data_IF_946017851187
#
_entry.id   IF_946017851187
#
_cell.length_a   1.000
_cell.length_b   1.000
_cell.length_c   1.000
_cell.angle_alpha   90.00
_cell.angle_beta   90.00
_cell.angle_gamma   90.00
#
_symmetry.space_group_name_H-M   'P 1'
#
loop_
_entity.id
_entity.type
_entity.pdbx_description
1 polymer ?
#
# COMPACT_ATOMS: atom_id res chain seq x y z
N UNK A 1 -36.39 3.69 5.59
CA UNK A 1 -34.65 3.81 6.05
C UNK A 1 -35.08 4.48 7.50
N UNK A 2 -34.61 3.66 8.19
CA UNK A 2 -34.35 4.16 9.75
C UNK A 2 -33.87 4.98 9.69
N UNK A 3 -33.53 5.97 11.13
CA UNK A 3 -33.09 7.28 11.20
C UNK A 3 -31.72 6.59 11.53
N UNK A 4 -31.74 5.90 12.27
CA UNK A 4 -30.54 5.06 12.29
C UNK A 4 -29.39 4.89 11.50
N UNK A 5 -30.01 4.60 10.39
CA UNK A 5 -29.08 4.25 9.01
C UNK A 5 -28.54 5.37 8.12
N UNK A 6 -29.10 6.48 8.22
CA UNK A 6 -28.84 7.93 7.92
C UNK A 6 -27.50 8.14 8.86
N UNK A 7 -27.91 8.19 10.19
CA UNK A 7 -26.52 8.67 11.33
C UNK A 7 -25.56 7.81 10.83
N UNK A 8 -25.37 6.62 10.45
CA UNK A 8 -24.42 6.03 10.49
C UNK A 8 -23.81 6.07 9.34
N UNK A 9 -24.24 6.40 7.99
CA UNK A 9 -24.04 6.16 6.94
C UNK A 9 -23.30 8.07 6.71
N UNK A 10 -23.64 8.79 7.77
CA UNK A 10 -23.20 10.44 7.69
C UNK A 10 -21.47 9.87 8.27
N UNK A 11 -22.11 9.33 9.13
CA UNK A 11 -20.62 9.36 10.40
C UNK A 11 -19.74 8.87 9.42
N UNK A 12 -19.88 7.83 8.50
CA UNK A 12 -18.84 7.17 7.80
C UNK A 12 -18.41 7.61 6.90
N UNK A 13 -19.44 8.79 5.89
CA UNK A 13 -18.50 9.32 4.84
C UNK A 13 -17.55 10.58 5.46
N UNK A 14 -18.01 11.37 6.86
CA UNK A 14 -17.39 11.78 7.68
C UNK A 14 -15.97 11.47 8.04
N UNK A 15 -15.68 10.15 8.30
CA UNK A 15 -14.17 9.23 8.86
C UNK A 15 -13.53 9.17 7.46
N UNK A 16 -14.20 8.95 6.48
CA UNK A 16 -13.57 8.80 5.04
C UNK A 16 -13.28 10.41 4.70
N UNK A 17 -13.76 11.14 4.49
CA UNK A 17 -13.46 12.70 4.72
C UNK A 17 -12.21 12.75 5.37
N UNK A 18 -11.99 13.05 6.60
CA UNK A 18 -11.67 13.05 8.01
C UNK A 18 -9.79 12.08 7.17
N UNK A 19 -10.09 10.94 6.94
CA UNK A 19 -8.69 9.72 6.70
C UNK A 19 -7.93 10.33 5.16
N UNK A 20 -8.57 10.64 4.51
CA UNK A 20 -8.53 10.59 3.08
C UNK A 20 -7.54 12.11 3.54
N UNK A 21 -7.70 13.17 3.69
CA UNK A 21 -7.04 14.67 3.71
C UNK A 21 -6.28 14.07 4.91
N UNK A 22 -6.05 13.26 6.12
CA UNK A 22 -4.98 13.20 6.72
C UNK A 22 -3.73 12.02 5.92
N UNK A 23 -3.96 11.49 4.88
CA UNK A 23 -3.48 10.65 3.91
C UNK A 23 -2.65 11.42 2.69
N UNK A 24 -3.52 12.52 2.58
CA UNK A 24 -3.06 13.52 1.60
C UNK A 24 -1.83 14.34 1.93
N UNK A 25 -2.32 14.95 3.67
CA UNK A 25 -1.10 15.67 4.13
C UNK A 25 -0.02 14.88 4.62
N UNK A 26 0.11 13.86 4.78
CA UNK A 26 0.92 12.77 4.88
C UNK A 26 1.70 12.70 3.41
N UNK A 27 1.20 12.50 2.38
CA UNK A 27 1.93 12.47 1.20
C UNK A 27 2.57 13.56 0.94
N UNK A 28 1.73 14.68 1.25
CA UNK A 28 2.25 15.54 1.12
C UNK A 28 3.63 15.89 1.78
N UNK A 29 3.59 15.63 3.00
CA UNK A 29 5.01 15.69 3.83
C UNK A 29 6.20 14.81 3.52
N UNK A 30 5.80 13.27 3.07
CA UNK A 30 6.79 12.37 2.64
C UNK A 30 7.58 13.14 1.32
N UNK A 31 6.76 13.88 0.29
CA UNK A 31 7.28 14.21 -0.94
C UNK A 31 8.21 15.43 -0.38
N UNK A 32 7.90 15.89 0.26
CA UNK A 32 8.52 17.37 1.06
C UNK A 32 10.05 16.70 1.48
N UNK A 33 10.36 15.73 2.39
CA UNK A 33 11.07 14.69 3.20
C UNK A 33 11.89 14.29 1.85
N UNK A 34 11.19 13.61 0.98
CA UNK A 34 12.15 12.79 -0.14
C UNK A 34 12.76 13.74 -1.25
N UNK A 35 12.40 14.72 -1.30
CA UNK A 35 13.09 16.02 -1.96
C UNK A 35 13.85 16.80 -1.30
N UNK A 36 13.99 16.72 0.30
CA UNK A 36 15.31 17.47 0.72
C UNK A 36 16.69 16.55 0.99
N UNK A 37 15.90 14.89 0.83
CA UNK A 37 17.05 14.19 1.28
C UNK A 37 18.19 14.39 -0.82
N UNK A 38 16.97 14.31 -1.54
CA UNK A 38 17.34 14.39 -2.83
C UNK A 38 18.46 15.90 -3.11
N UNK A 39 17.47 16.58 -2.92
CA UNK A 39 19.22 17.77 -2.92
C UNK A 39 20.35 17.70 -2.09
N UNK A 40 19.84 17.27 -0.61
CA UNK A 40 21.04 16.56 0.32
C UNK A 40 22.28 16.02 -0.33
N UNK A 41 21.90 14.83 -0.87
CA UNK A 41 22.92 13.88 -1.29
C UNK A 41 23.25 14.78 -3.02
N UNK A 42 22.39 15.43 -3.52
CA UNK A 42 22.75 15.76 -4.65
C UNK A 42 24.27 17.19 -4.27
N UNK A 43 24.02 17.84 -3.71
CA UNK A 43 24.96 19.00 -3.45
C UNK A 43 25.92 18.56 -1.97
N UNK A 44 25.96 17.83 -1.57
CA UNK A 44 26.96 17.02 -1.14
C UNK A 44 27.76 16.06 -1.91
N UNK A 45 28.05 16.73 -2.43
CA UNK A 45 29.15 15.65 -3.46
C UNK A 45 30.55 14.92 -2.70
N UNK A 46 30.15 13.72 -1.53
CA UNK A 46 30.73 12.93 -1.13
C UNK A 46 30.61 11.74 -2.32
N UNK A 47 31.08 11.53 -3.09
CA UNK A 47 31.13 10.31 -3.92
C UNK A 47 31.89 8.80 -3.27
N UNK A 48 31.93 8.72 -2.21
CA UNK A 48 32.73 8.12 -0.99
C UNK A 48 31.47 7.40 0.23
N UNK A 49 30.84 8.46 0.38
CA UNK A 49 29.63 7.67 1.27
C UNK A 49 28.41 7.21 0.42
N UNK A 50 28.26 6.46 -0.24
CA UNK A 50 27.59 5.95 -0.87
C UNK A 50 26.13 4.72 -0.24
N UNK A 51 25.29 5.41 0.77
CA UNK A 51 24.94 4.51 1.42
C UNK A 51 23.31 5.51 1.68
N UNK A 52 22.83 6.62 1.46
CA UNK A 52 22.21 7.37 1.76
C UNK A 52 20.64 7.55 1.20
N UNK A 53 20.92 7.57 -0.26
CA UNK A 53 19.58 7.54 -1.08
C UNK A 53 19.21 6.17 -1.16
N UNK A 54 19.77 4.94 -0.72
CA UNK A 54 19.10 3.74 -1.35
C UNK A 54 18.86 3.02 -0.11
N UNK A 55 19.37 3.21 1.12
CA UNK A 55 18.73 3.14 2.62
C UNK A 55 17.55 3.86 2.93
N UNK A 56 17.78 5.50 3.03
CA UNK A 56 16.77 5.88 3.45
C UNK A 56 15.72 6.54 2.42
N UNK A 57 16.01 7.28 1.24
CA UNK A 57 15.43 7.61 0.10
C UNK A 57 14.39 6.50 -0.50
N UNK A 58 14.74 5.42 -0.68
CA UNK A 58 14.33 4.27 -1.82
C UNK A 58 12.87 3.93 -0.19
N UNK A 59 13.12 3.74 0.96
CA UNK A 59 11.73 3.82 1.82
C UNK A 59 10.74 4.71 1.70
N UNK A 60 11.46 5.95 1.63
CA UNK A 60 10.41 6.93 1.82
C UNK A 60 9.26 7.57 0.16
N UNK A 61 10.40 6.64 -0.80
CA UNK A 61 9.63 6.46 -2.55
C UNK A 61 8.43 5.54 -2.09
N UNK A 62 8.46 4.59 -1.30
CA UNK A 62 7.32 3.56 -1.14
C UNK A 62 6.41 3.99 0.27
N UNK A 63 6.55 4.41 0.88
CA UNK A 63 5.61 5.56 2.04
C UNK A 63 4.79 6.09 0.71
N UNK A 64 5.13 6.75 0.25
CA UNK A 64 4.35 7.86 -1.44
C UNK A 64 3.52 7.01 -1.61
N UNK A 65 3.72 5.72 -2.46
CA UNK A 65 3.28 4.52 -3.31
C UNK A 65 1.85 4.22 -2.49
N UNK A 66 2.52 3.46 -0.94
CA UNK A 66 1.62 2.79 -0.18
C UNK A 66 0.42 3.82 0.82
N UNK A 67 1.02 5.20 0.52
CA UNK A 67 -0.35 6.47 0.83
C UNK A 67 -0.97 6.44 0.14
N UNK A 68 -0.37 6.62 -1.29
CA UNK A 68 -1.54 6.80 -2.51
C UNK A 68 -2.56 5.57 -2.84
N UNK A 69 -2.24 4.40 -2.53
CA UNK A 69 -3.01 3.04 -2.49
C UNK A 69 -3.92 2.97 -1.75
N UNK A 70 -3.71 3.43 -0.09
CA UNK A 70 -4.25 3.53 0.80
C UNK A 70 -5.44 4.76 0.46
N UNK A 71 -5.20 6.01 -0.25
CA UNK A 71 -6.17 6.83 -0.54
C UNK A 71 -7.02 6.94 -1.99
N UNK A 72 -6.55 5.49 -2.41
CA UNK A 72 -7.82 4.94 -3.55
C UNK A 72 -8.39 4.31 -3.00
N UNK A 73 -8.13 3.48 -1.86
CA UNK A 73 -8.95 2.32 -1.01
C UNK A 73 -10.24 3.23 -0.75
N UNK A 74 -9.92 4.32 -0.07
CA UNK A 74 -11.19 5.20 0.82
C UNK A 74 -11.39 5.84 -0.23
N UNK A 75 -11.64 6.53 -1.23
CA UNK A 75 -12.33 6.96 -2.11
C UNK A 75 -13.15 6.22 -3.18
N UNK A 76 -12.61 5.12 -3.16
CA UNK A 76 -13.96 4.48 -4.28
C UNK A 76 -14.81 4.15 -3.74
N UNK A 77 -15.79 4.42 -4.25
CA UNK A 77 -17.04 4.23 -3.51
C UNK A 77 -17.50 3.09 -4.57
N UNK A 78 -16.60 2.05 -4.07
CA UNK A 78 -16.68 0.82 -4.44
C UNK A 78 -18.22 -0.04 -3.78
N UNK A 79 -19.06 -0.07 -4.25
CA UNK A 79 -20.59 -0.77 -3.47
C UNK A 79 -20.10 -2.49 -3.80
N UNK A 80 -19.42 -3.05 -4.24
CA UNK A 80 -18.43 -4.07 -4.27
C UNK A 80 -17.59 -4.75 -3.35
N UNK A 81 -18.35 -5.62 -2.11
CA UNK A 81 -17.24 -5.87 -1.26
C UNK A 81 -16.40 -6.71 -1.68
N UNK A 82 -16.29 -7.27 -2.14
CA UNK A 82 -15.48 -8.51 -3.21
C UNK A 82 -13.57 -7.66 -3.87
N UNK A 83 -14.11 -6.23 -4.32
CA UNK A 83 -13.13 -5.24 -4.79
C UNK A 83 -12.88 -4.58 -4.34
N UNK A 84 -13.32 -4.21 -2.40
CA UNK A 84 -13.14 -3.64 -1.77
C UNK A 84 -11.50 -4.41 -1.29
N UNK A 85 -12.16 -5.90 -0.71
CA UNK A 85 -11.44 -7.05 -0.56
C UNK A 85 -10.20 -7.18 -0.97
N UNK A 86 -9.97 -6.87 -2.43
CA UNK A 86 -9.09 -7.34 -3.38
C UNK A 86 -7.95 -6.64 -3.45
N UNK A 87 -8.68 -4.87 -3.41
CA UNK A 87 -7.73 -3.64 -3.01
C UNK A 87 -6.87 -3.87 -1.67
N UNK A 88 -7.31 -4.44 -0.73
CA UNK A 88 -6.40 -4.44 0.72
C UNK A 88 -5.50 -5.35 0.17
N UNK A 89 -5.99 -6.41 -0.20
CA UNK A 89 -4.98 -8.00 -0.64
C UNK A 89 -3.88 -6.92 -1.46
N UNK A 90 -3.97 -6.42 -2.57
CA UNK A 90 -2.97 -5.49 -3.07
C UNK A 90 -2.12 -4.86 -2.33
N UNK A 91 -2.64 -4.07 -1.23
CA UNK A 91 -2.05 -3.05 -0.32
C UNK A 91 -0.77 -3.93 0.58
N UNK A 92 -1.57 -4.93 1.15
CA UNK A 92 -0.59 -6.25 1.84
C UNK A 92 0.70 -6.88 1.14
N UNK A 93 0.34 -6.81 0.04
CA UNK A 93 1.38 -7.47 -1.11
C UNK A 93 2.19 -6.63 -1.64
N UNK A 94 1.92 -5.38 -1.69
CA UNK A 94 2.73 -3.87 -2.02
C UNK A 94 3.68 -3.80 -0.80
N UNK A 95 3.07 -3.69 0.44
CA UNK A 95 3.69 -3.59 2.22
C UNK A 95 4.81 -4.84 2.25
N UNK A 96 4.10 -5.85 1.88
CA UNK A 96 5.65 -7.21 2.52
C UNK A 96 6.80 -7.02 1.08
N UNK A 97 6.21 -6.88 -0.17
CA UNK A 97 7.04 -6.38 -1.19
C UNK A 97 8.55 -5.41 -0.89
N UNK A 98 7.36 -4.07 -0.19
CA UNK A 98 8.47 -3.33 -0.21
C UNK A 98 9.61 -3.39 1.24
N UNK A 99 8.89 -4.32 2.27
CA UNK A 99 9.90 -4.85 3.50
C UNK A 99 11.21 -5.75 3.02
N UNK A 100 10.68 -6.72 1.93
CA UNK A 100 12.07 -7.21 1.25
C UNK A 100 12.67 -6.53 0.68
N UNK A 101 11.88 -5.58 -0.48
CA UNK A 101 13.40 -4.81 -1.13
C UNK A 101 14.43 -4.08 0.12
N UNK A 102 13.70 -3.36 1.10
CA UNK A 102 14.38 -2.88 2.47
C UNK A 102 15.60 -3.56 3.44
N UNK A 103 14.84 -4.74 3.33
CA UNK A 103 15.49 -6.24 4.22
C UNK A 103 17.07 -6.52 3.54
N UNK A 104 17.86 -6.49 4.54
CA UNK A 104 19.20 -6.89 4.50
C UNK A 104 18.93 -8.36 4.75
N UNK A 105 18.90 -9.17 3.75
CA UNK A 105 18.88 -10.66 3.17
C UNK A 105 19.98 -11.08 3.44
N UNK A 106 21.16 -10.42 3.44
CA UNK A 106 22.30 -11.50 3.92
C UNK A 106 22.86 -11.76 5.14
N UNK A 107 22.16 -10.83 6.32
CA UNK A 107 22.05 -11.03 7.87
C UNK A 107 20.90 -11.20 8.16
N UNK A 108 19.62 -11.96 7.50
CA UNK A 108 18.70 -12.03 7.51
C UNK A 108 18.39 -14.26 8.19
N UNK A 109 17.89 -14.21 9.30
CA UNK A 109 18.06 -16.09 9.75
C UNK A 109 16.85 -16.70 8.29
N UNK A 110 17.53 -17.87 7.91
CA UNK A 110 17.00 -18.34 7.34
C UNK A 110 15.46 -18.97 7.28
N UNK A 111 14.83 -19.27 8.51
CA UNK A 111 13.63 -18.94 8.94
C UNK A 111 12.78 -18.19 8.82
N UNK A 112 13.18 -17.09 8.79
CA UNK A 112 12.40 -15.16 8.91
C UNK A 112 12.61 -15.56 6.80
N UNK A 113 13.16 -15.77 6.12
CA UNK A 113 13.19 -15.95 4.70
C UNK A 113 11.76 -16.87 4.50
N UNK A 114 11.95 -18.12 4.72
CA UNK A 114 10.59 -18.78 4.58
C UNK A 114 9.32 -18.39 4.89
N UNK A 115 9.44 -18.00 6.05
CA UNK A 115 8.20 -17.21 6.82
C UNK A 115 7.80 -16.11 5.57
N UNK A 116 8.84 -15.53 5.35
CA UNK A 116 8.22 -14.42 4.39
C UNK A 116 7.34 -14.99 3.00
N UNK A 117 8.28 -15.76 2.40
CA UNK A 117 7.90 -16.58 1.29
C UNK A 117 6.53 -17.27 1.62
N UNK A 118 6.05 -18.17 2.46
CA UNK A 118 4.97 -18.74 2.63
C UNK A 118 4.03 -17.66 2.97
N UNK A 119 4.14 -16.41 3.64
CA UNK A 119 3.22 -15.54 3.51
C UNK A 119 2.83 -14.70 2.46
N UNK A 120 4.31 -14.19 1.53
CA UNK A 120 3.68 -13.46 -0.22
C UNK A 120 2.82 -14.83 -0.30
N UNK A 121 3.10 -16.25 -0.64
CA UNK A 121 2.41 -17.06 -1.13
C UNK A 121 0.88 -17.57 -1.04
N UNK A 122 0.84 -17.20 0.25
CA UNK A 122 -0.58 -16.89 1.19
C UNK A 122 -1.56 -15.64 0.52
N UNK A 123 -0.78 -14.77 0.52
CA UNK A 123 -1.42 -13.56 0.09
C UNK A 123 -1.49 -13.82 -1.22
N UNK A 124 -0.93 -14.07 -2.33
CA UNK A 124 -1.04 -14.57 -3.51
C UNK A 124 -2.33 -15.31 -4.00
N UNK A 125 -2.24 -16.75 -3.29
CA UNK A 125 -3.33 -17.42 -3.39
C UNK A 125 -4.68 -16.83 -2.89
N UNK A 126 -4.77 -16.21 -2.03
CA UNK A 126 -5.75 -15.25 -1.04
C UNK A 126 -6.68 -14.41 -2.73
N UNK A 127 -5.73 -13.91 -3.23
CA UNK A 127 -5.75 -12.57 -4.12
C UNK A 127 -6.09 -13.28 -5.78
N UNK A 128 -5.41 -14.32 -5.76
CA UNK A 128 -6.13 -15.52 -6.82
C UNK A 128 -7.41 -16.25 -6.93
N UNK A 129 -7.73 -16.30 -5.60
CA UNK A 129 -8.99 -17.22 -5.60
C UNK A 129 -10.10 -15.96 -5.52
N UNK A 130 -10.11 -14.64 -5.03
CA UNK A 130 -11.19 -13.66 -5.02
C UNK A 130 -11.33 -13.40 -6.68
N UNK A 131 -9.84 -13.42 -7.52
CA UNK A 131 -10.24 -12.63 -8.50
C UNK A 131 -10.93 -13.71 -9.98
N UNK A 132 -10.81 -15.12 -8.97
CA UNK A 132 -12.22 -16.39 -9.64
C UNK A 132 -13.38 -16.24 -9.07
N UNK A 133 -13.86 -15.74 -7.86
CA UNK A 133 -14.82 -15.63 -7.50
C UNK A 133 -15.80 -14.03 -8.23
N UNK A 134 -14.64 -13.41 -8.35
CA UNK A 134 -15.01 -12.20 -9.54
C UNK A 134 -15.39 -12.21 -10.84
N UNK A 135 -15.35 -13.51 -11.61
CA UNK A 135 -15.75 -13.43 -13.34
C UNK A 135 -16.98 -13.33 -13.26
N UNK A 136 -17.67 -12.33 -13.96
CA UNK A 136 -19.59 -12.76 -14.05
C UNK A 136 -18.97 -13.86 -15.04
N UNK A 137 -19.94 -15.18 -15.13
CA UNK A 137 -20.07 -16.32 -15.98
C UNK A 137 -20.32 -15.16 -17.68
N UNK A 138 -19.96 -14.93 -18.06
CA UNK A 138 -19.77 -15.07 -19.41
C UNK A 138 -18.90 -15.64 -20.56
N UNK A 139 -19.48 -17.24 -20.24
CA UNK A 139 -19.54 -18.04 -21.10
C UNK A 139 -20.40 -19.01 -20.95
N UNK A 140 -22.05 -19.03 -21.03
CA UNK A 140 -22.74 -19.47 -21.58
C UNK A 140 -24.13 -19.27 -22.74
N UNK A 141 -23.75 -18.33 -23.14
CA UNK A 141 -24.54 -17.99 -24.39
C UNK A 141 -23.78 -17.87 -25.62
N UNK A 142 -23.06 -18.30 -25.84
CA UNK A 142 -23.52 -17.92 -27.98
C UNK A 142 -23.71 -19.78 -28.50
#
# INVERSE_FOLDING_TARGET
MKLNDKILHKAEDIIYLILSILVLLFIVYEIVDLVYIFFSEVIEVSFLQYESISKIGVPIFFNIIIALEILETFKGHHNDIIRRVRIIILIALTAVARKIITMDIKHSEYHLLIGISILVLALCLGYFFLNKIDKPETKLKQ
#
